data_IF_314070475395
#
_entry.id   IF_314070475395
#
_cell.length_a   1.000
_cell.length_b   1.000
_cell.length_c   1.000
_cell.angle_alpha   90.00
_cell.angle_beta   90.00
_cell.angle_gamma   90.00
#
_symmetry.space_group_name_H-M   'P 1'
#
loop_
_entity.id
_entity.type
_entity.pdbx_description
1 polymer ?
#
# COMPACT_ATOMS: atom_id res chain seq x y z
N UNK A 1 -10.95 0.85 -9.33
CA UNK A 1 -11.15 1.24 -7.54
C UNK A 1 -9.58 0.85 -6.86
N UNK A 2 -8.68 -0.12 -7.11
CA UNK A 2 -7.68 -0.10 -6.80
C UNK A 2 -6.53 1.03 -7.45
N UNK A 3 -5.57 1.63 -6.58
CA UNK A 3 -4.65 2.62 -6.97
C UNK A 3 -2.80 1.49 -7.46
N UNK A 4 -3.10 1.70 -8.67
CA UNK A 4 -2.05 0.73 -8.78
C UNK A 4 -0.58 1.81 -9.19
N UNK A 5 0.62 1.90 -8.97
CA UNK A 5 1.68 3.00 -8.77
C UNK A 5 2.84 2.06 -9.00
N UNK A 6 3.11 2.04 -10.81
CA UNK A 6 4.42 1.38 -11.50
C UNK A 6 5.38 2.44 -10.90
N UNK A 7 6.55 2.33 -10.36
CA UNK A 7 7.98 2.69 -10.45
C UNK A 7 9.02 2.23 -10.89
N UNK A 8 9.79 2.98 -11.40
CA UNK A 8 10.74 2.83 -12.00
C UNK A 8 11.63 3.64 -12.12
N UNK A 9 12.69 2.89 -10.47
CA UNK A 9 13.64 3.99 -10.56
C UNK A 9 14.87 3.44 -10.75
N UNK A 10 15.85 4.15 -10.75
CA UNK A 10 17.43 3.89 -10.63
C UNK A 10 17.93 3.80 -9.76
N UNK A 11 18.26 2.67 -9.03
CA UNK A 11 18.72 2.39 -7.83
C UNK A 11 20.16 2.00 -7.89
N UNK A 12 20.93 2.21 -8.84
CA UNK A 12 22.63 2.16 -9.06
C UNK A 12 22.91 3.33 -7.74
N UNK A 13 23.00 3.87 -7.86
CA UNK A 13 22.99 5.20 -6.82
C UNK A 13 23.06 4.35 -5.35
N UNK A 14 22.69 3.88 -5.00
CA UNK A 14 22.31 3.29 -3.62
C UNK A 14 21.44 1.82 -4.00
N UNK A 15 21.76 0.82 -3.80
CA UNK A 15 21.95 -0.55 -3.95
C UNK A 15 21.42 -1.09 -3.07
N UNK A 16 20.27 -0.79 -2.48
CA UNK A 16 19.42 -1.32 -1.01
C UNK A 16 18.44 -1.65 -1.00
N UNK A 17 17.87 -2.75 -1.43
CA UNK A 17 16.22 -2.87 -1.72
C UNK A 17 15.80 -2.61 -0.70
N UNK A 18 16.26 -3.55 0.38
CA UNK A 18 15.34 -3.11 2.10
C UNK A 18 14.99 -1.85 2.04
N UNK A 19 16.02 -0.83 2.08
CA UNK A 19 15.86 0.64 2.56
C UNK A 19 14.31 1.55 0.61
N UNK A 20 14.48 0.06 -0.39
CA UNK A 20 13.78 0.91 -0.69
C UNK A 20 12.24 0.75 -0.55
N UNK A 21 12.21 -0.59 -0.57
CA UNK A 21 10.91 -1.01 0.34
C UNK A 21 10.44 -0.14 1.36
N UNK A 22 11.30 0.06 2.61
CA UNK A 22 10.72 0.56 3.45
C UNK A 22 10.33 1.83 2.74
N UNK A 23 10.72 2.84 1.69
CA UNK A 23 9.86 4.04 1.19
C UNK A 23 8.93 3.80 0.79
N UNK A 24 8.99 2.57 -0.02
CA UNK A 24 7.17 2.06 -0.23
C UNK A 24 6.16 2.06 0.46
N UNK A 25 7.17 1.23 1.41
CA UNK A 25 6.12 1.11 2.94
C UNK A 25 5.17 2.80 3.44
N UNK A 26 6.73 3.24 3.57
CA UNK A 26 6.34 4.68 4.44
C UNK A 26 5.23 5.61 3.60
N UNK A 27 5.33 5.98 1.77
CA UNK A 27 4.71 6.48 1.48
C UNK A 27 3.22 6.01 1.49
N UNK A 28 3.09 4.32 1.30
CA UNK A 28 1.60 3.99 1.70
C UNK A 28 0.99 4.51 3.05
N UNK A 29 1.82 4.26 4.16
CA UNK A 29 1.25 4.37 5.69
C UNK A 29 1.06 5.94 5.42
N UNK A 30 1.73 6.93 4.92
CA UNK A 30 2.15 7.65 5.46
C UNK A 30 0.30 9.07 4.22
N UNK A 31 0.13 7.87 3.69
CA UNK A 31 -0.69 8.43 2.41
C UNK A 31 -2.34 7.94 2.63
N UNK A 32 -2.16 6.79 3.76
CA UNK A 32 -3.11 6.30 4.37
C UNK A 32 -4.25 7.06 5.77
N UNK A 33 -2.97 8.02 5.95
CA UNK A 33 -2.57 8.34 7.38
C UNK A 33 -3.27 9.88 7.08
N UNK A 34 -3.49 10.41 5.67
CA UNK A 34 -4.35 11.53 5.50
C UNK A 34 -6.02 11.46 5.44
N UNK A 35 -5.73 10.28 5.41
CA UNK A 35 -7.49 9.90 5.20
C UNK A 35 -7.61 8.95 6.55
N UNK A 36 -7.33 9.62 8.16
CA UNK A 36 -7.23 8.85 9.22
C UNK A 36 -7.55 7.50 9.04
N UNK A 37 -6.38 6.54 8.92
CA UNK A 37 -6.16 5.15 8.74
C UNK A 37 -4.83 4.86 9.08
N UNK A 38 -4.66 4.79 10.28
CA UNK A 38 -3.49 3.89 10.92
C UNK A 38 -3.41 2.43 10.40
N UNK A 39 -2.15 2.39 9.44
CA UNK A 39 -2.13 0.97 8.95
C UNK A 39 0.05 0.82 9.40
N UNK A 40 0.39 -0.72 9.04
CA UNK A 40 1.45 -0.43 9.35
C UNK A 40 2.12 -1.94 8.25
N UNK A 41 3.24 -2.32 8.67
CA UNK A 41 4.27 -2.79 7.47
C UNK A 41 4.49 -4.50 8.82
N UNK A 42 4.56 -5.39 8.19
CA UNK A 42 5.05 -6.32 9.30
C UNK A 42 5.93 -7.69 8.55
N UNK A 43 6.79 -7.93 9.59
CA UNK A 43 7.71 -8.87 8.75
C UNK A 43 7.31 -10.31 8.23
N UNK A 44 6.57 -10.36 9.04
CA UNK A 44 5.69 -12.18 9.49
C UNK A 44 4.80 -11.85 7.43
N UNK A 45 4.32 -11.25 7.32
CA UNK A 45 3.36 -10.60 6.26
C UNK A 45 3.46 -9.57 5.18
N UNK A 46 3.92 -9.93 4.18
CA UNK A 46 3.73 -8.46 3.06
C UNK A 46 2.65 -8.32 3.00
N UNK A 47 2.91 -6.24 2.76
CA UNK A 47 1.69 -6.21 2.41
C UNK A 47 1.52 -4.73 3.60
N UNK A 48 0.25 -3.78 3.24
CA UNK A 48 0.62 -2.44 4.09
C UNK A 48 -1.69 -3.28 5.11
N UNK A 49 -1.03 -3.17 6.57
CA UNK A 49 -2.16 -3.78 7.52
C UNK A 49 -3.39 -2.72 7.93
N UNK A 50 -4.41 -2.62 7.72
CA UNK A 50 -4.96 -1.54 8.69
C UNK A 50 -5.03 -2.26 10.54
N UNK A 51 -4.65 -1.15 11.24
CA UNK A 51 -4.70 -1.84 12.57
C UNK A 51 -5.88 -0.08 13.26
N UNK A 52 -5.69 0.67 12.68
CA UNK A 52 -6.89 1.98 13.22
C UNK A 52 -7.70 2.33 11.75
N UNK A 53 -8.93 2.73 12.43
CA UNK A 53 -9.68 3.85 11.53
C UNK A 53 -10.45 4.53 12.52
N UNK A 54 -10.48 5.79 11.88
CA UNK A 54 -11.59 6.87 12.77
C UNK A 54 -10.65 7.16 14.22
N UNK A 55 -9.81 6.90 15.01
CA UNK A 55 -9.68 6.46 15.94
C UNK A 55 -10.36 5.14 16.68
N UNK A 56 -10.47 4.09 16.26
CA UNK A 56 -11.08 2.57 16.51
C UNK A 56 -10.49 1.99 15.95
N UNK A 57 -9.77 0.94 16.86
CA UNK A 57 -8.93 -0.12 16.47
C UNK A 57 -9.37 -0.98 15.75
N UNK A 58 -9.32 -1.83 15.01
CA UNK A 58 -9.77 -3.08 14.15
C UNK A 58 -10.04 -4.14 15.07
N UNK A 59 -10.99 -5.25 15.08
CA UNK A 59 -10.53 -6.34 15.81
C UNK A 59 -9.61 -7.14 15.31
N UNK A 60 -9.51 -7.64 14.01
CA UNK A 60 -8.37 -7.82 13.51
C UNK A 60 -7.26 -6.79 12.50
N UNK A 61 -6.83 -7.10 12.10
CA UNK A 61 -5.52 -6.23 10.92
C UNK A 61 -6.24 -6.44 9.62
N UNK A 62 -6.52 -5.77 8.60
CA UNK A 62 -6.87 -5.93 7.61
C UNK A 62 -5.96 -5.54 6.34
N UNK A 63 -5.98 -6.02 5.25
CA UNK A 63 -5.19 -5.35 4.15
C UNK A 63 -5.35 -4.99 3.07
N UNK A 64 -5.07 -3.20 3.50
CA UNK A 64 -5.59 -2.71 1.96
C UNK A 64 -4.74 -2.64 1.30
N UNK A 65 -3.19 -2.76 1.22
CA UNK A 65 -2.26 -2.74 -0.21
C UNK A 65 -1.35 -3.73 -0.07
N UNK A 66 -0.49 -3.95 -1.38
CA UNK A 66 0.36 -4.59 -1.40
C UNK A 66 1.33 -3.62 -1.97
N UNK A 67 2.60 -4.49 -1.78
CA UNK A 67 3.91 -4.48 -2.51
C UNK A 67 4.37 -5.46 -3.24
N UNK A 68 4.78 -5.04 -4.79
CA UNK A 68 5.58 -6.15 -5.05
C UNK A 68 6.55 -5.19 -6.26
N UNK A 69 7.64 -5.64 -5.94
CA UNK A 69 8.81 -5.32 -7.05
C UNK A 69 9.52 -6.07 -7.79
N UNK A 70 10.11 -5.82 -8.95
CA UNK A 70 11.23 -7.02 -9.59
C UNK A 70 12.21 -6.07 -9.77
N UNK A 71 13.69 -6.24 -9.49
CA UNK A 71 14.30 -5.06 -10.00
C UNK A 71 15.20 -6.28 -10.65
N UNK A 72 15.85 -5.59 -11.80
CA UNK A 72 16.23 -5.84 -13.23
C UNK A 72 17.75 -4.54 -13.75
N UNK A 73 19.27 -5.31 -13.50
CA UNK A 73 19.66 -4.36 -13.48
C UNK A 73 19.86 -2.82 -12.46
N UNK A 74 19.26 -3.37 -11.41
CA UNK A 74 19.19 -2.16 -10.50
C UNK A 74 17.73 -1.26 -10.80
N UNK A 75 17.44 -1.99 -11.82
CA UNK A 75 16.10 -0.74 -12.03
C UNK A 75 14.85 -1.41 -11.69
N UNK A 76 14.11 -0.60 -10.73
CA UNK A 76 12.83 -1.33 -10.09
C UNK A 76 11.78 -1.19 -11.31
N UNK A 77 10.54 -2.36 -11.01
CA UNK A 77 9.77 -2.37 -11.81
C UNK A 77 8.54 -2.82 -10.83
N UNK A 78 7.11 -2.49 -11.07
CA UNK A 78 5.79 -2.43 -10.22
C UNK A 78 5.62 -1.59 -9.67
N UNK A 79 5.64 -1.96 -8.15
CA UNK A 79 5.60 -0.91 -6.84
C UNK A 79 4.45 -1.36 -6.22
N UNK A 80 3.48 -0.51 -5.88
CA UNK A 80 2.55 -0.51 -4.72
C UNK A 80 1.06 -0.59 -5.63
N UNK A 81 0.08 -1.33 -4.93
CA UNK A 81 -1.39 -0.87 -5.09
C UNK A 81 -2.14 -0.79 -3.38
N UNK A 82 -2.95 0.25 -3.57
CA UNK A 82 -3.48 0.59 -2.45
C UNK A 82 -5.37 0.54 -3.01
N UNK A 83 -5.92 -0.06 -2.05
CA UNK A 83 -7.56 -0.28 -2.34
C UNK A 83 -7.96 0.71 -1.48
N UNK A 84 -8.32 1.63 -2.81
CA UNK A 84 -9.39 2.99 -2.58
C UNK A 84 -11.05 2.54 -2.31
N UNK A 85 -11.36 2.13 -3.49
CA UNK A 85 -12.76 1.35 -3.68
C UNK A 85 -13.04 0.13 -4.78
N UNK A 86 -12.45 -0.76 -4.57
CA UNK A 86 -12.09 -2.10 -5.61
C UNK A 86 -13.53 -2.65 -5.08
N UNK A 87 -14.32 -3.48 -6.10
CA UNK A 87 -15.30 -4.68 -5.59
C UNK A 87 -14.23 -5.60 -4.80
N UNK A 88 -14.37 -5.94 -2.99
CA UNK A 88 -13.68 -6.53 -3.00
C UNK A 88 -14.35 -8.30 -2.85
N UNK A 89 -15.19 -8.42 -3.29
CA UNK A 89 -15.47 -9.83 -3.90
C UNK A 89 -14.94 -10.42 -4.43
N UNK A 90 -14.33 -10.20 -5.53
CA UNK A 90 -12.89 -10.48 -6.28
C UNK A 90 -11.59 -11.11 -5.23
N UNK A 91 -11.12 -10.57 -4.19
CA UNK A 91 -10.64 -10.79 -3.09
C UNK A 91 -10.91 -11.88 -2.88
N UNK A 92 -12.42 -12.61 -2.47
CA UNK A 92 -12.40 -13.37 -2.07
C UNK A 92 -12.61 -15.05 -2.28
N UNK A 93 -12.26 -14.48 -4.19
CA UNK A 93 -12.35 -15.55 -4.91
C UNK A 93 -10.42 -15.78 -4.87
N UNK A 94 -9.63 -15.57 -4.75
CA UNK A 94 -8.25 -15.38 -4.60
C UNK A 94 -7.96 -16.03 -3.47
N UNK A 95 -7.64 -17.00 -3.34
CA UNK A 95 -6.53 -17.38 -2.17
C UNK A 95 -5.29 -16.96 -1.99
N UNK A 96 -4.84 -15.73 -2.10
CA UNK A 96 -4.00 -15.11 -2.34
C UNK A 96 -2.89 -15.01 -1.53
N UNK A 97 -1.54 -15.72 -2.15
CA UNK A 97 -0.44 -16.25 -1.65
C UNK A 97 -0.77 -17.94 -0.30
N UNK A 98 -1.71 -18.29 -0.41
CA UNK A 98 -1.72 -19.42 0.81
C UNK A 98 -1.68 -19.14 2.22
N UNK A 99 -2.30 -17.59 2.36
CA UNK A 99 -2.08 -17.15 4.01
C UNK A 99 -3.56 -17.50 3.96
N UNK A 100 -4.09 -18.31 4.82
CA UNK A 100 -5.27 -18.77 5.46
C UNK A 100 -4.99 -17.08 6.64
N UNK A 101 -6.60 -17.12 6.55
CA UNK A 101 -7.49 -16.14 7.63
C UNK A 101 -7.00 -14.38 7.54
N UNK A 102 -6.43 -13.47 6.50
CA UNK A 102 -6.63 -12.55 7.06
C UNK A 102 -7.97 -12.34 5.73
N UNK A 103 -8.69 -10.94 5.86
CA UNK A 103 -9.14 -10.19 5.43
C UNK A 103 -8.59 -8.85 4.80
N UNK A 104 -9.12 -8.63 3.41
CA UNK A 104 -8.48 -7.47 2.58
C UNK A 104 -9.90 -6.54 2.83
N UNK A 105 -9.24 -5.33 2.71
CA UNK A 105 -10.38 -3.88 2.82
C UNK A 105 -9.62 -3.33 1.89
N UNK A 106 -10.47 -1.56 1.73
CA UNK A 106 -10.56 -0.97 1.26
C UNK A 106 -10.83 0.56 2.33
N UNK A 107 -11.02 1.84 1.42
CA UNK A 107 -10.87 2.72 2.22
C UNK A 107 -12.13 3.00 1.93
N UNK A 108 -13.14 2.60 1.27
CA UNK A 108 -14.71 2.92 0.95
C UNK A 108 -15.49 1.75 2.22
N UNK A 109 -14.71 0.83 2.19
CA UNK A 109 -15.38 -0.54 3.43
C UNK A 109 -15.04 0.05 4.73
N UNK A 110 -13.93 1.46 4.78
CA UNK A 110 -13.59 1.61 6.60
C UNK A 110 -14.61 3.01 6.25
N UNK A 111 -16.06 3.46 5.60
CA UNK A 111 -16.38 4.70 5.53
C UNK A 111 -15.64 5.57 4.86
N UNK A 112 -14.90 5.55 4.21
CA UNK A 112 -14.33 6.65 3.61
C UNK A 112 -14.65 6.56 1.89
N UNK A 113 -15.38 7.45 1.62
CA UNK A 113 -15.52 7.49 0.47
C UNK A 113 -15.20 8.82 -0.50
N UNK A 114 -13.80 8.91 -1.51
CA UNK A 114 -12.93 10.03 -1.65
C UNK A 114 -12.83 9.49 -3.24
N UNK A 115 -13.06 10.50 -4.05
CA UNK A 115 -12.81 10.85 -5.55
C UNK A 115 -11.27 9.74 -5.73
N UNK A 116 -10.79 9.02 -6.93
CA UNK A 116 -9.52 8.61 -6.86
C UNK A 116 -8.80 9.84 -6.57
N UNK A 117 -9.10 11.06 -7.76
CA UNK A 117 -8.35 12.06 -7.80
C UNK A 117 -7.75 12.61 -6.38
N UNK A 118 -8.71 12.43 -5.70
CA UNK A 118 -8.78 13.24 -4.24
C UNK A 118 -7.35 12.06 -3.58
N UNK A 119 -7.74 10.95 -3.72
CA UNK A 119 -6.34 9.88 -3.31
C UNK A 119 -4.99 9.98 -4.00
N UNK A 120 -5.16 10.33 -5.24
CA UNK A 120 -3.84 10.48 -5.68
C UNK A 120 -3.11 11.84 -5.61
N UNK A 121 -3.53 13.09 -5.82
CA UNK A 121 -3.02 14.19 -4.94
C UNK A 121 -2.34 14.09 -3.49
N UNK A 122 -2.92 13.40 -2.87
CA UNK A 122 -1.93 13.16 -1.30
C UNK A 122 -0.80 11.92 -1.69
N UNK A 123 -1.63 10.68 -2.72
CA UNK A 123 -0.36 9.71 -2.99
C UNK A 123 1.25 10.53 -3.70
N UNK A 124 0.58 10.97 -4.45
CA UNK A 124 1.56 12.04 -5.62
C UNK A 124 2.33 12.60 -4.57
N UNK A 125 2.31 13.58 -3.74
CA UNK A 125 2.44 14.45 -2.63
C UNK A 125 3.68 13.85 -1.80
N UNK A 126 3.13 12.30 -1.62
CA UNK A 126 4.22 11.65 -0.21
C UNK A 126 5.08 10.80 -1.03
N UNK A 127 5.00 10.58 -2.67
CA UNK A 127 6.00 10.27 -3.88
C UNK A 127 7.25 11.21 -3.74
N UNK A 128 6.28 12.19 -4.26
CA UNK A 128 7.83 13.20 -4.23
C UNK A 128 8.30 13.91 -3.02
N UNK A 129 7.56 13.41 -1.96
CA UNK A 129 8.11 14.23 -0.59
C UNK A 129 9.46 12.75 -0.28
N UNK A 130 8.92 11.62 -0.48
CA UNK A 130 10.43 10.53 0.13
C UNK A 130 10.95 10.07 -1.17
N UNK A 131 10.22 10.02 -2.18
CA UNK A 131 11.33 9.16 -3.35
C UNK A 131 12.63 9.85 -3.70
N UNK A 132 13.46 10.08 -2.76
CA UNK A 132 14.90 10.77 -3.28
C UNK A 132 15.76 9.80 -3.39
N UNK A 133 16.17 9.93 -4.85
CA UNK A 133 17.44 8.85 -5.07
C UNK A 133 18.20 9.25 -6.41
#
# INVERSE_FOLDING_TARGET
>A
GQRVVYLMINLNKKKDLRYFVSILEKISIETLKEFNIVSVSRNDRIGIWVTKSNNKYLKKEKKIGAIGIRIKKWISFHGISLNVKPDLNYFKQINACGIKNFEVTSLKELGIDIKMEEFDKVLLAKIKKYMVF
#
